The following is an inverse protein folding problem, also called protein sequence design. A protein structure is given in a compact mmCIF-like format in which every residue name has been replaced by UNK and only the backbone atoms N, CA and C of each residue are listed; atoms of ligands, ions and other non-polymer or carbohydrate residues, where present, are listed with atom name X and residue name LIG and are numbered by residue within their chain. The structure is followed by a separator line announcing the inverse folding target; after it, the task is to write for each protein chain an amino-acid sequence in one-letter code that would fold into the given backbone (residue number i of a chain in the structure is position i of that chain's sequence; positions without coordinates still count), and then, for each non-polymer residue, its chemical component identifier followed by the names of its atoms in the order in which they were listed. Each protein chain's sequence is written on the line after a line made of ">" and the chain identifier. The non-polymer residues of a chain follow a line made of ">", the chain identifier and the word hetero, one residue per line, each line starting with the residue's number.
data_IF_488821638658
#
_entry.id   IF_488821638658
#
_cell.length_a   1.000
_cell.length_b   1.000
_cell.length_c   1.000
_cell.angle_alpha   90.00
_cell.angle_beta   90.00
_cell.angle_gamma   90.00
#
_symmetry.space_group_name_H-M   'P 1'
#
loop_
_entity.id
_entity.type
_entity.pdbx_description
1 polymer ?
#
# COMPACT_ATOMS: atom_id res chain seq x y z
N UNK A 1 8.89 55.00 -18.77
CA UNK A 1 7.79 54.26 -19.28
C UNK A 1 7.96 52.80 -19.94
N UNK A 2 7.99 51.73 -19.84
CA UNK A 2 7.46 50.85 -18.35
C UNK A 2 8.02 50.10 -17.76
N UNK A 3 7.35 50.87 -16.49
CA UNK A 3 8.60 49.09 -15.32
C UNK A 3 7.11 48.57 -15.66
N UNK A 4 7.18 47.32 -15.93
CA UNK A 4 6.86 46.10 -15.92
C UNK A 4 6.94 45.63 -14.75
N UNK A 5 5.42 45.60 -13.47
CA UNK A 5 5.55 45.43 -12.06
C UNK A 5 5.19 43.87 -12.55
N UNK A 6 6.76 43.27 -12.36
CA UNK A 6 6.72 41.60 -11.45
C UNK A 6 5.57 41.35 -10.38
N UNK A 7 4.84 41.16 -10.67
CA UNK A 7 3.57 40.81 -9.54
C UNK A 7 4.43 39.76 -8.82
N UNK A 8 4.79 40.29 -7.91
CA UNK A 8 5.87 39.43 -6.76
C UNK A 8 4.65 38.98 -5.80
N UNK A 9 3.95 37.61 -6.00
CA UNK A 9 2.56 37.11 -4.79
C UNK A 9 3.48 36.52 -4.07
N UNK A 10 3.21 36.96 -2.28
CA UNK A 10 3.35 36.30 -1.34
C UNK A 10 2.37 35.52 -0.94
N UNK A 11 2.96 34.17 -0.68
CA UNK A 11 2.09 32.71 0.02
C UNK A 11 2.85 32.43 1.11
N UNK A 12 2.19 31.85 2.05
CA UNK A 12 2.65 30.91 3.98
C UNK A 12 2.59 29.95 2.92
N UNK A 13 3.73 29.17 2.97
CA UNK A 13 3.40 27.63 3.08
C UNK A 13 3.94 26.88 4.91
N UNK A 14 2.72 26.05 4.67
CA UNK A 14 3.34 25.06 6.17
C UNK A 14 3.64 23.95 5.75
N UNK A 15 4.88 23.42 6.50
CA UNK A 15 5.19 22.38 6.52
C UNK A 15 4.73 21.29 7.50
N UNK A 16 4.01 20.14 6.99
CA UNK A 16 3.15 19.22 8.04
C UNK A 16 4.13 17.90 8.32
N UNK A 17 4.62 17.09 9.34
CA UNK A 17 5.39 16.24 9.35
C UNK A 17 4.21 15.29 10.25
N UNK A 18 3.79 14.08 9.84
CA UNK A 18 3.02 13.56 10.78
C UNK A 18 4.14 12.43 11.24
N UNK A 19 4.50 12.68 12.74
CA UNK A 19 5.30 11.33 13.56
C UNK A 19 4.46 10.70 13.78
N UNK A 20 4.79 8.99 13.73
CA UNK A 20 3.86 8.25 13.85
C UNK A 20 2.94 8.07 15.24
N UNK A 21 1.53 7.34 14.83
CA UNK A 21 0.81 6.78 15.08
C UNK A 21 0.50 6.90 16.91
N UNK A 22 0.66 7.48 17.69
CA UNK A 22 0.28 7.57 18.96
C UNK A 22 -0.18 9.40 19.68
N UNK A 23 0.60 10.26 19.12
CA UNK A 23 0.84 11.48 19.17
C UNK A 23 0.81 12.37 18.02
N UNK A 24 -0.22 13.34 17.48
CA UNK A 24 1.15 14.09 16.48
C UNK A 24 1.45 15.10 16.81
N UNK A 25 2.61 15.18 17.15
CA UNK A 25 3.23 16.69 17.05
C UNK A 25 3.33 16.46 15.39
N UNK A 26 2.53 17.58 15.44
CA UNK A 26 2.45 18.72 13.51
C UNK A 26 3.59 19.37 14.33
N UNK A 27 4.93 19.33 13.54
CA UNK A 27 5.96 20.72 13.67
C UNK A 27 5.52 21.53 12.26
N UNK A 28 4.67 22.15 12.93
CA UNK A 28 4.62 23.04 11.90
C UNK A 28 5.22 24.39 11.92
N UNK A 29 6.16 24.20 10.37
CA UNK A 29 7.01 25.75 10.28
C UNK A 29 6.02 26.29 9.00
N UNK A 30 6.17 27.52 9.23
CA UNK A 30 5.71 28.40 8.53
C UNK A 30 6.66 29.11 7.58
N UNK A 31 6.86 29.40 6.24
CA UNK A 31 7.98 29.74 5.27
C UNK A 31 6.86 30.97 4.49
N UNK A 32 7.16 32.09 4.19
CA UNK A 32 6.77 33.11 3.27
C UNK A 32 7.81 32.92 2.46
N UNK A 33 7.03 32.86 0.91
CA UNK A 33 7.81 32.58 -0.52
C UNK A 33 7.04 33.73 -1.27
N UNK A 34 8.16 33.65 -2.46
CA UNK A 34 7.68 34.68 -3.41
C UNK A 34 7.81 33.91 -4.58
N UNK A 35 6.80 34.32 -5.52
CA UNK A 35 7.27 33.35 -6.48
C UNK A 35 6.53 34.67 -7.94
N UNK A 36 7.63 34.55 -8.61
CA UNK A 36 8.03 35.06 -10.13
C UNK A 36 6.96 34.82 -11.07
N UNK A 37 6.26 33.27 -11.10
CA UNK A 37 5.46 33.46 -12.08
C UNK A 37 4.12 32.31 -11.40
N UNK A 38 3.06 32.25 -11.90
CA UNK A 38 1.47 32.18 -11.28
C UNK A 38 1.49 30.36 -11.81
N UNK A 39 2.35 29.45 -11.41
CA UNK A 39 2.52 28.31 -11.81
C UNK A 39 2.91 27.10 -10.95
N UNK A 40 2.52 25.85 -11.22
CA UNK A 40 2.90 25.14 -10.32
C UNK A 40 4.07 24.66 -10.33
N UNK A 41 4.90 24.76 -11.33
CA UNK A 41 6.11 24.22 -11.43
C UNK A 41 7.12 25.23 -10.66
N UNK A 42 6.48 26.91 -10.56
CA UNK A 42 7.24 27.94 -9.93
C UNK A 42 6.84 27.60 -8.23
N UNK A 43 5.45 26.88 -7.59
CA UNK A 43 5.23 26.68 -7.21
C UNK A 43 5.91 25.70 -5.74
N UNK A 44 6.28 24.42 -7.11
CA UNK A 44 6.87 23.43 -6.62
C UNK A 44 8.69 23.75 -6.36
N UNK A 45 8.97 24.59 -7.32
CA UNK A 45 10.66 25.35 -6.77
C UNK A 45 10.62 25.46 -5.68
N UNK A 46 9.98 26.39 -5.44
CA UNK A 46 9.39 27.38 -4.18
C UNK A 46 9.75 26.51 -2.63
N UNK A 47 8.94 25.47 -2.97
CA UNK A 47 8.29 24.65 -1.87
C UNK A 47 9.85 23.62 -1.46
N UNK A 48 10.65 23.21 -2.12
CA UNK A 48 11.91 22.49 -2.58
C UNK A 48 12.70 23.29 -1.76
N UNK A 49 12.82 24.71 -2.05
CA UNK A 49 13.64 25.72 -1.48
C UNK A 49 13.70 25.84 0.29
N UNK A 50 12.14 25.60 0.50
CA UNK A 50 11.73 25.73 1.40
C UNK A 50 12.18 24.67 2.65
N UNK A 51 12.45 23.51 2.21
CA UNK A 51 13.17 22.59 2.77
C UNK A 51 14.27 22.71 2.73
N UNK A 52 14.91 21.55 4.62
CA UNK A 52 15.76 21.74 5.00
C UNK A 52 16.69 20.42 4.78
N UNK A 53 18.12 19.73 5.27
CA UNK A 53 18.58 19.08 4.54
C UNK A 53 17.80 17.34 5.66
N UNK A 54 17.32 17.77 6.49
CA UNK A 54 16.89 16.86 7.26
C UNK A 54 15.54 16.26 6.96
N UNK A 55 15.03 17.02 6.35
CA UNK A 55 13.76 17.00 5.51
C UNK A 55 13.81 15.70 4.27
N UNK A 56 14.73 16.34 3.84
CA UNK A 56 15.33 15.29 2.42
C UNK A 56 15.98 13.96 3.18
N UNK A 57 16.51 13.58 3.97
CA UNK A 57 16.99 12.51 4.50
C UNK A 57 15.62 12.34 5.27
N UNK A 58 14.66 12.95 5.98
CA UNK A 58 13.34 12.08 6.03
C UNK A 58 12.79 11.57 4.69
N UNK A 59 12.43 12.17 4.09
CA UNK A 59 11.49 11.90 2.86
C UNK A 59 12.50 9.93 2.31
N UNK A 60 14.06 10.16 2.28
CA UNK A 60 14.75 8.95 1.34
C UNK A 60 14.78 8.06 2.64
N UNK A 61 14.60 8.17 4.06
CA UNK A 61 14.79 7.04 4.67
C UNK A 61 13.30 6.11 4.95
N UNK A 62 12.16 6.93 5.05
CA UNK A 62 10.65 6.59 5.25
C UNK A 62 9.67 6.64 4.10
N UNK A 63 10.39 6.95 2.71
CA UNK A 63 10.08 6.67 0.82
C UNK A 63 8.92 7.56 0.67
N UNK A 64 9.22 8.97 0.68
CA UNK A 64 8.00 9.94 1.23
C UNK A 64 7.73 10.74 -0.41
N UNK A 65 7.19 10.78 -0.66
CA UNK A 65 6.86 11.68 -1.98
C UNK A 65 6.51 13.07 -1.48
N UNK A 66 6.96 14.27 -1.78
CA UNK A 66 6.61 15.51 -1.82
C UNK A 66 4.96 15.66 -2.32
N UNK A 67 4.25 16.43 -1.73
CA UNK A 67 2.68 16.56 -2.03
C UNK A 67 2.43 18.10 -1.84
N UNK A 68 1.44 19.42 -3.30
CA UNK A 68 1.03 20.37 -2.42
C UNK A 68 -0.38 20.52 -2.22
N UNK A 69 -0.55 20.85 -1.01
CA UNK A 69 -2.26 20.59 -0.53
C UNK A 69 -2.64 22.32 0.04
N UNK A 70 -4.30 22.60 -0.87
CA UNK A 70 -4.58 23.80 -0.23
C UNK A 70 -4.47 23.50 1.41
N UNK A 71 -5.38 24.56 1.84
CA UNK A 71 -5.92 24.52 3.57
C UNK A 71 -6.50 23.54 3.88
N UNK A 72 -7.42 23.08 2.46
CA UNK A 72 -8.82 22.14 2.38
C UNK A 72 -8.13 20.68 2.67
N UNK A 73 -6.69 20.48 2.60
CA UNK A 73 -6.19 19.24 1.89
C UNK A 73 -6.25 18.71 0.56
N UNK A 74 -6.74 19.74 -0.47
CA UNK A 74 -7.13 19.00 -2.24
C UNK A 74 -5.55 19.51 -2.63
N UNK A 75 -5.01 18.77 -3.19
CA UNK A 75 -3.96 18.25 -3.78
C UNK A 75 -3.54 19.53 -5.10
N UNK A 76 -2.73 20.18 -5.12
CA UNK A 76 -2.53 21.14 -5.89
C UNK A 76 -2.04 20.58 -7.17
N UNK A 77 -1.91 20.46 -8.20
CA UNK A 77 -1.31 19.71 -9.18
C UNK A 77 -1.44 20.79 -10.73
N UNK A 78 -2.17 22.11 -10.88
CA UNK A 78 -1.98 22.84 -11.78
C UNK A 78 -2.15 23.91 -11.08
N UNK A 79 -1.92 24.60 -12.42
CA UNK A 79 -1.47 25.97 -12.76
C UNK A 79 -2.63 27.14 -12.53
N UNK A 80 -3.83 26.16 -12.74
CA UNK A 80 -5.07 26.85 -12.19
C UNK A 80 -5.61 26.96 -10.69
N UNK A 81 -5.21 25.18 -10.49
CA UNK A 81 -5.19 25.56 -9.00
C UNK A 81 -4.68 26.42 -7.99
N UNK A 82 -3.20 27.22 -8.84
CA UNK A 82 -2.24 27.76 -8.05
C UNK A 82 -3.03 29.01 -7.59
N UNK A 83 -3.70 29.44 -8.96
CA UNK A 83 -4.46 30.96 -9.03
C UNK A 83 -5.49 30.99 -8.19
N UNK A 84 -6.27 29.86 -8.23
CA UNK A 84 -7.45 30.03 -7.28
C UNK A 84 -7.07 30.32 -5.61
N UNK A 85 -5.93 29.67 -4.95
CA UNK A 85 -5.24 29.80 -3.76
C UNK A 85 -4.77 30.99 -3.61
N UNK A 86 -3.94 31.47 -4.64
CA UNK A 86 -3.51 32.77 -4.73
C UNK A 86 -4.43 34.16 -4.98
N UNK A 87 -5.88 33.95 -5.83
CA UNK A 87 -7.14 34.59 -5.38
C UNK A 87 -7.65 34.88 -4.06
N UNK A 88 -7.22 33.97 -2.98
CA UNK A 88 -7.75 34.44 -1.74
C UNK A 88 -7.56 35.10 -1.07
N UNK A 89 -8.62 35.66 0.21
CA UNK A 89 -8.03 36.95 1.37
C UNK A 89 -6.75 36.30 2.04
N UNK A 90 -6.52 35.34 2.13
CA UNK A 90 -4.93 34.61 2.70
C UNK A 90 -3.72 33.23 2.31
N UNK A 91 -3.40 33.87 0.96
CA UNK A 91 -2.57 32.68 -0.04
C UNK A 91 -2.13 31.72 0.93
N UNK A 92 -2.71 30.79 0.76
CA UNK A 92 -1.69 29.54 2.33
C UNK A 92 -1.79 28.46 1.46
N UNK A 93 -0.70 27.05 1.73
CA UNK A 93 -0.81 25.62 1.06
C UNK A 93 -0.01 25.05 2.03
N UNK A 94 -0.20 24.18 1.81
CA UNK A 94 0.63 22.76 2.82
C UNK A 94 1.79 21.76 2.22
N UNK A 95 2.79 21.76 2.46
CA UNK A 95 3.84 20.21 1.85
C UNK A 95 3.22 19.53 2.93
N UNK A 96 2.32 18.36 2.20
CA UNK A 96 2.58 17.37 2.44
C UNK A 96 3.12 16.02 2.31
N UNK A 97 3.73 15.38 3.19
CA UNK A 97 4.26 13.73 2.64
C UNK A 97 3.95 12.90 2.85
N UNK A 98 3.31 12.20 1.42
CA UNK A 98 2.87 11.06 1.14
C UNK A 98 3.79 9.63 1.37
N UNK A 99 3.47 8.74 1.78
CA UNK A 99 4.21 7.63 1.50
C UNK A 99 4.15 7.08 0.15
N UNK A 100 4.87 6.48 -0.27
CA UNK A 100 5.14 5.82 -2.16
C UNK A 100 4.16 4.38 -1.43
N UNK A 101 4.39 4.31 -0.09
CA UNK A 101 3.93 3.09 0.25
C UNK A 101 2.13 2.94 0.83
N UNK A 102 1.81 4.36 0.73
CA UNK A 102 0.31 4.83 0.94
C UNK A 102 -0.64 4.92 -0.02
N UNK A 103 0.07 5.23 -0.91
CA UNK A 103 -0.67 5.53 -2.60
C UNK A 103 -0.93 4.19 -2.63
N UNK A 104 -0.86 3.03 -3.00
CA UNK A 104 -2.02 1.84 -2.40
C UNK A 104 -2.78 1.78 -1.23
N UNK A 105 -2.96 2.40 -0.53
CA UNK A 105 -3.71 2.96 0.83
C UNK A 105 -5.06 3.03 1.03
N UNK A 106 -5.15 4.66 -0.09
CA UNK A 106 -5.72 5.62 -0.50
C UNK A 106 -7.27 4.85 -1.24
N UNK A 107 -6.87 3.53 -1.34
CA UNK A 107 -8.26 2.73 -1.78
C UNK A 107 -8.24 1.70 -0.13
N UNK A 108 -9.78 2.86 0.23
CA UNK A 108 -10.31 2.39 1.62
C UNK A 108 -9.86 0.62 2.06
N UNK A 109 -9.14 0.99 2.35
CA UNK A 109 -8.27 -0.49 3.45
C UNK A 109 -9.90 -1.43 3.10
N UNK A 110 -10.05 -2.59 3.02
CA UNK A 110 -10.94 -3.03 3.64
C UNK A 110 -10.77 -4.14 4.00
N UNK A 111 -10.90 -4.06 6.01
CA UNK A 111 -10.73 -4.72 6.69
C UNK A 111 -11.15 -6.18 6.49
N UNK A 112 -10.35 -7.86 6.15
CA UNK A 112 -10.86 -8.63 5.98
C UNK A 112 -11.37 -9.21 7.46
N UNK A 113 -12.57 -9.40 7.54
CA UNK A 113 -12.95 -9.84 8.52
C UNK A 113 -13.73 -11.83 8.84
N UNK A 114 -13.58 -12.06 7.51
CA UNK A 114 -14.18 -13.44 7.04
C UNK A 114 -13.98 -13.89 6.10
N UNK A 115 -12.54 -14.18 6.30
CA UNK A 115 -11.43 -15.45 4.95
C UNK A 115 -11.81 -16.55 5.33
N UNK A 116 -11.67 -17.53 4.14
CA UNK A 116 -11.72 -18.53 3.92
C UNK A 116 -9.87 -18.94 3.40
N UNK A 117 -8.95 -19.72 3.71
CA UNK A 117 -7.79 -19.72 3.90
C UNK A 117 -7.58 -21.05 3.02
N UNK A 118 -7.03 -21.62 1.87
CA UNK A 118 -6.78 -23.20 1.23
C UNK A 118 -5.50 -23.14 1.22
N UNK A 119 -4.71 -24.10 2.06
CA UNK A 119 -3.39 -24.52 1.56
C UNK A 119 -3.73 -25.46 1.00
N UNK A 120 -2.79 -25.69 -0.37
CA UNK A 120 -2.10 -27.25 -0.83
C UNK A 120 -0.72 -27.17 -0.35
N UNK A 121 -0.29 -28.07 0.47
CA UNK A 121 0.76 -28.28 0.58
C UNK A 121 1.50 -30.09 0.80
N UNK A 122 2.51 -29.81 -0.76
CA UNK A 122 3.01 -30.62 -1.68
C UNK A 122 4.73 -30.87 -1.30
N UNK A 123 4.55 -31.97 0.29
CA UNK A 123 6.07 -32.32 0.52
C UNK A 123 6.45 -33.45 -0.13
N UNK A 124 6.24 -34.44 -0.45
CA UNK A 124 5.95 -35.38 -0.77
C UNK A 124 5.92 -35.88 -2.63
N UNK A 125 7.08 -36.69 -3.30
CA UNK A 125 7.24 -36.58 -4.39
C UNK A 125 7.43 -38.19 -5.10
N UNK A 126 6.98 -38.40 -6.07
CA UNK A 126 7.36 -39.58 -6.92
C UNK A 126 8.71 -39.64 -6.92
N UNK A 127 9.80 -40.69 -7.14
CA UNK A 127 11.28 -40.96 -7.26
C UNK A 127 11.54 -40.78 -8.60
N UNK A 128 10.34 -41.03 -9.50
CA UNK A 128 10.93 -40.84 -11.19
C UNK A 128 10.56 -39.71 -11.45
N UNK A 129 10.06 -38.41 -10.69
CA UNK A 129 9.56 -37.47 -10.90
C UNK A 129 10.84 -36.52 -11.19
N UNK A 130 12.45 -36.65 -10.51
CA UNK A 130 12.96 -35.86 -10.26
C UNK A 130 12.96 -34.92 -8.96
N UNK A 131 11.93 -34.76 -8.62
CA UNK A 131 11.23 -33.71 -7.45
C UNK A 131 12.25 -34.41 -6.28
N UNK A 132 13.00 -33.40 -5.10
CA UNK A 132 13.23 -33.88 -4.27
C UNK A 132 12.38 -33.49 -2.66
N UNK A 133 11.98 -34.23 -2.01
CA UNK A 133 10.96 -34.19 -0.89
C UNK A 133 10.93 -33.10 -0.29
N UNK A 134 10.32 -32.16 0.45
CA UNK A 134 10.25 -30.77 0.83
C UNK A 134 9.96 -31.18 2.33
N UNK A 135 10.92 -31.71 3.00
CA UNK A 135 10.68 -31.41 4.33
C UNK A 135 10.13 -30.77 5.24
N UNK A 136 10.71 -29.28 4.73
CA UNK A 136 10.24 -28.16 5.55
C UNK A 136 8.75 -28.00 5.06
N UNK A 137 7.97 -28.02 4.18
CA UNK A 137 6.38 -27.61 3.75
C UNK A 137 6.13 -28.48 4.68
N UNK A 138 6.16 -29.89 5.00
CA UNK A 138 5.64 -30.57 6.13
C UNK A 138 5.65 -29.99 7.93
N UNK A 139 7.03 -30.27 8.35
CA UNK A 139 7.60 -29.62 9.40
C UNK A 139 7.25 -28.17 9.80
N UNK A 140 7.39 -27.03 8.94
CA UNK A 140 7.46 -25.77 9.22
C UNK A 140 6.46 -24.91 8.51
N UNK A 141 5.99 -25.18 7.28
CA UNK A 141 5.00 -24.00 6.91
C UNK A 141 3.33 -24.00 7.17
N UNK A 142 2.97 -25.61 6.81
CA UNK A 142 1.85 -25.86 7.10
C UNK A 142 1.74 -25.08 8.84
N UNK A 143 2.56 -25.38 9.72
CA UNK A 143 2.48 -25.42 11.58
C UNK A 143 2.67 -23.40 11.55
N UNK A 144 2.90 -22.95 10.16
CA UNK A 144 3.28 -21.24 10.60
C UNK A 144 2.33 -20.75 10.23
N UNK A 145 1.52 -21.20 8.55
CA UNK A 145 0.68 -20.61 8.09
C UNK A 145 -0.74 -20.71 9.05
N UNK A 146 -0.64 -22.44 9.50
CA UNK A 146 -2.10 -22.55 10.61
C UNK A 146 -1.74 -21.39 11.72
N UNK A 147 -0.97 -21.39 11.96
CA UNK A 147 -0.54 -20.51 13.33
C UNK A 147 -1.08 -18.95 12.92
N UNK A 148 -0.95 -18.41 12.02
CA UNK A 148 -0.73 -17.20 11.52
C UNK A 148 -2.39 -17.26 11.11
N UNK A 149 -2.94 -17.64 10.33
CA UNK A 149 -3.88 -17.37 9.41
C UNK A 149 -5.77 -17.82 10.88
N UNK A 150 -4.82 -19.35 11.50
CA UNK A 150 -6.17 -19.91 12.18
C UNK A 150 -6.04 -19.16 13.43
N UNK A 151 -5.08 -18.95 14.06
CA UNK A 151 -4.41 -18.68 15.46
C UNK A 151 -4.73 -17.48 15.55
N UNK A 152 -3.81 -16.61 14.66
CA UNK A 152 -3.86 -15.00 15.13
C UNK A 152 -4.43 -14.27 14.55
N UNK A 153 -5.20 -14.62 12.66
CA UNK A 153 -6.22 -13.68 12.47
C UNK A 153 -7.70 -14.33 12.28
N UNK A 154 -7.80 -15.46 13.34
CA UNK A 154 -9.16 -16.02 13.16
C UNK A 154 -9.67 -16.49 12.22
N UNK A 155 -9.16 -16.62 10.85
CA UNK A 155 -9.64 -16.79 9.71
C UNK A 155 -9.75 -18.18 9.41
N UNK A 156 -11.03 -19.26 8.68
CA UNK A 156 -10.95 -20.56 8.45
C UNK A 156 -9.49 -20.76 7.65
N UNK A 157 -8.87 -22.40 8.30
CA UNK A 157 -8.08 -23.16 7.47
C UNK A 157 -8.08 -24.05 7.00
N UNK A 158 -8.50 -24.57 5.67
CA UNK A 158 -8.12 -25.49 5.13
C UNK A 158 -6.94 -25.99 4.38
N UNK A 159 -6.33 -27.22 5.07
CA UNK A 159 -5.47 -28.22 4.32
C UNK A 159 -5.53 -29.18 3.85
N UNK A 160 -4.52 -29.91 2.92
CA UNK A 160 -4.80 -31.41 2.23
C UNK A 160 -4.25 -31.68 3.72
N UNK A 161 -4.26 -33.12 3.98
CA UNK A 161 -4.19 -34.20 4.88
C UNK A 161 -3.01 -34.76 4.21
N UNK A 162 -3.12 -35.33 3.10
CA UNK A 162 -2.11 -35.65 2.34
C UNK A 162 -1.15 -35.08 1.61
N UNK A 163 0.30 -34.88 2.42
CA UNK A 163 1.67 -34.55 1.31
C UNK A 163 1.99 -34.29 0.12
N UNK A 164 1.13 -36.18 -0.30
CA UNK A 164 1.61 -36.42 -1.42
C UNK A 164 0.50 -36.44 -2.39
N UNK A 165 0.57 -35.61 -3.42
CA UNK A 165 -0.59 -34.80 -4.23
C UNK A 165 -0.33 -35.07 -5.86
N UNK A 166 -1.04 -35.63 -6.67
CA UNK A 166 -1.18 -35.76 -8.18
C UNK A 166 -2.09 -34.93 -8.44
N UNK A 167 -2.35 -34.58 -9.81
CA UNK A 167 -3.11 -33.22 -10.63
C UNK A 167 -4.66 -33.80 -10.11
N UNK A 168 -5.13 -35.25 -10.22
CA UNK A 168 -6.32 -35.36 -10.26
C UNK A 168 -6.81 -35.11 -8.25
N UNK A 169 -5.90 -35.31 -7.55
CA UNK A 169 -5.80 -35.38 -6.26
C UNK A 169 -6.22 -33.91 -5.58
N UNK A 170 -5.42 -33.11 -6.16
CA UNK A 170 -5.69 -31.45 -5.97
C UNK A 170 -7.00 -30.83 -6.66
N UNK A 171 -7.72 -31.20 -7.65
CA UNK A 171 -8.64 -31.35 -8.50
C UNK A 171 -9.83 -31.89 -7.46
N UNK A 172 -9.55 -33.01 -7.27
CA UNK A 172 -10.77 -33.73 -6.53
C UNK A 172 -10.45 -33.11 -4.79
N UNK A 173 -9.53 -32.34 -3.97
CA UNK A 173 -9.48 -31.62 -3.01
C UNK A 173 -10.66 -30.45 -3.03
N UNK A 174 -10.14 -29.29 -4.25
CA UNK A 174 -10.57 -28.68 -4.82
C UNK A 174 -12.23 -28.55 -4.74
N UNK A 175 -12.47 -29.29 -5.71
CA UNK A 175 -13.85 -29.74 -5.77
C UNK A 175 -14.62 -30.06 -3.99
N UNK A 176 -13.97 -30.77 -3.60
CA UNK A 176 -15.06 -31.14 -1.76
C UNK A 176 -14.65 -30.20 -1.28
N UNK A 177 -13.90 -28.87 -1.17
CA UNK A 177 -13.68 -27.52 -0.69
C UNK A 177 -14.85 -26.34 -1.58
N UNK A 178 -14.93 -26.66 -2.12
CA UNK A 178 -16.37 -25.65 -2.90
C UNK A 178 -17.45 -26.36 -2.77
N UNK A 179 -17.47 -27.43 -2.49
CA UNK A 179 -19.02 -28.09 -2.08
C UNK A 179 -19.32 -27.66 -0.97
N UNK A 180 -18.19 -28.35 0.28
CA UNK A 180 -18.67 -27.91 1.59
C UNK A 180 -18.58 -26.63 2.26
N UNK A 181 -17.36 -25.79 1.78
CA UNK A 181 -17.80 -24.34 1.85
C UNK A 181 -18.68 -23.78 0.95
N UNK A 182 -19.90 -24.48 0.51
CA UNK A 182 -20.60 -23.66 -0.48
C UNK A 182 -20.07 -22.66 -1.29
N UNK A 183 -18.99 -22.39 -2.25
CA UNK A 183 -18.21 -21.56 -2.33
C UNK A 183 -19.31 -20.92 -3.80
N UNK A 184 -19.82 -22.20 -4.45
CA UNK A 184 -20.49 -21.04 -5.74
C UNK A 184 -22.05 -20.25 -5.52
N UNK A 185 -22.21 -20.27 -4.26
CA UNK A 185 -23.26 -18.89 -3.63
C UNK A 185 -22.45 -18.49 -2.61
N UNK A 186 -21.52 -18.44 -2.06
CA UNK A 186 -20.77 -17.72 -0.58
C UNK A 186 -21.83 -18.17 0.59
N UNK A 187 -22.27 -19.53 0.58
CA UNK A 187 -23.62 -18.61 1.76
C UNK A 187 -22.63 -18.52 3.06
N UNK A 188 -21.62 -18.87 3.33
CA UNK A 188 -20.61 -18.67 4.42
C UNK A 188 -20.31 -17.25 4.57
N UNK A 189 -20.77 -16.36 3.41
CA UNK A 189 -20.18 -14.78 3.45
C UNK A 189 -19.02 -14.94 3.60
N UNK A 190 -18.07 -15.84 2.79
CA UNK A 190 -16.48 -14.77 3.33
C UNK A 190 -16.25 -13.89 2.20
N UNK A 191 -15.75 -12.80 2.65
CA UNK A 191 -15.12 -11.25 2.49
C UNK A 191 -13.79 -11.91 1.53
N UNK A 192 -13.06 -12.68 2.15
CA UNK A 192 -11.73 -12.98 0.80
C UNK A 192 -11.70 -14.66 0.60
N UNK A 193 -11.13 -14.86 -0.21
CA UNK A 193 -10.14 -15.97 -0.68
C UNK A 193 -8.95 -16.17 -0.39
N UNK A 194 -7.82 -16.30 0.10
CA UNK A 194 -6.75 -16.73 0.43
C UNK A 194 -6.34 -18.43 -0.25
N UNK A 195 -5.22 -18.43 -1.64
CA UNK A 195 -5.24 -19.44 -1.58
C UNK A 195 -3.57 -19.75 -1.39
N UNK A 196 -3.01 -20.75 -1.20
CA UNK A 196 -1.26 -21.07 -1.08
C UNK A 196 -0.95 -22.12 -1.39
N UNK A 197 -0.17 -21.93 -2.39
CA UNK A 197 0.48 -23.65 -2.30
C UNK A 197 1.77 -23.58 -2.23
N UNK A 198 2.19 -24.66 -1.18
CA UNK A 198 3.35 -24.82 -1.46
C UNK A 198 3.73 -26.17 -1.66
N UNK A 199 5.26 -26.43 -2.82
CA UNK A 199 5.58 -27.24 -3.44
C UNK A 199 6.76 -26.58 -4.36
N UNK A 200 7.18 -27.45 -5.56
CA UNK A 200 7.84 -27.44 -6.37
C UNK A 200 7.31 -26.80 -7.27
N UNK A 201 7.93 -25.59 -8.62
CA UNK A 201 7.37 -25.17 -9.80
C UNK A 201 8.56 -25.24 -10.75
N UNK A 202 8.15 -25.43 -11.97
CA UNK A 202 9.16 -25.27 -13.01
C UNK A 202 8.41 -24.24 -13.82
N UNK A 203 9.17 -23.39 -14.32
CA UNK A 203 9.53 -22.65 -15.28
C UNK A 203 9.05 -22.23 -16.47
N UNK A 204 8.53 -23.43 -16.83
CA UNK A 204 8.10 -24.16 -17.91
C UNK A 204 6.78 -23.94 -18.51
N UNK A 205 6.56 -22.45 -18.76
CA UNK A 205 5.11 -22.12 -19.35
C UNK A 205 4.92 -23.04 -20.49
N UNK A 206 3.61 -24.43 -20.65
CA UNK A 206 3.50 -24.43 -21.78
C UNK A 206 2.14 -23.79 -22.27
#
# INVERSE_FOLDING_TARGET
>A
MDTSHESVVSCRIYLESEDSKDDIKVEERMKQIEMKELTFEELLRQSYNCLEWSDFQKMRNENLKLELADMNKNIIGTDESVKEILLSDDPSFKIIWTSLQQQIIFEKTKTIKNALVIMIAISEYMEDTGWINLKNVKNNDITNFQKLFQKELKYKFICNDNPKMNKNDINEFLTNIIVEQQLYKNSNKYDALIMIISGHGDDEMY
#
